data_IF_938065317628
#
_entry.id   IF_938065317628
#
_cell.length_a   1.000
_cell.length_b   1.000
_cell.length_c   1.000
_cell.angle_alpha   90.00
_cell.angle_beta   90.00
_cell.angle_gamma   90.00
#
_symmetry.space_group_name_H-M   'P 1'
#
loop_
_entity.id
_entity.type
_entity.pdbx_description
1 polymer ?
#
# COMPACT_ATOMS: atom_id res chain seq x y z
N UNK A 1 -17.94 12.67 7.80
CA UNK A 1 -16.25 13.19 8.40
C UNK A 1 -15.40 11.99 7.79
N UNK A 2 -14.63 12.72 7.01
CA UNK A 2 -13.43 12.28 6.47
C UNK A 2 -12.95 13.58 5.36
N UNK A 3 -12.33 14.51 6.17
CA UNK A 3 -11.37 15.24 5.54
C UNK A 3 -10.69 15.70 6.66
N UNK A 4 -11.09 16.19 8.08
CA UNK A 4 -10.17 16.94 9.19
C UNK A 4 -10.01 15.79 10.17
N UNK A 5 -11.02 14.73 10.25
CA UNK A 5 -11.20 13.91 11.35
C UNK A 5 -11.16 12.40 10.84
N UNK A 6 -10.20 11.47 10.87
CA UNK A 6 -10.02 10.03 10.46
C UNK A 6 -11.17 9.47 11.28
N UNK A 7 -11.81 8.60 10.64
CA UNK A 7 -12.03 6.96 11.41
C UNK A 7 -10.64 6.43 11.88
N UNK A 8 -11.16 5.64 12.92
CA UNK A 8 -9.86 4.66 13.52
C UNK A 8 -10.43 3.00 13.70
N UNK A 9 -8.91 2.84 13.05
CA UNK A 9 -9.00 1.20 13.37
C UNK A 9 -7.44 0.87 13.78
N UNK A 10 -7.97 -0.03 14.87
CA UNK A 10 -6.14 -0.29 15.47
C UNK A 10 -5.52 -0.98 14.28
N UNK A 11 -4.21 -0.76 14.60
CA UNK A 11 -2.84 -0.96 13.19
C UNK A 11 -3.30 -0.67 11.91
N UNK A 12 -4.45 0.11 11.66
CA UNK A 12 -4.43 1.04 10.10
C UNK A 12 -4.30 2.16 10.28
N UNK A 13 -3.43 2.80 9.10
CA UNK A 13 -3.15 3.98 8.77
C UNK A 13 -3.74 3.82 7.15
N UNK A 14 -4.91 5.00 7.02
CA UNK A 14 -5.13 5.24 5.33
C UNK A 14 -5.44 6.98 5.11
N UNK A 15 -4.84 7.08 4.00
CA UNK A 15 -5.41 8.45 3.73
C UNK A 15 -6.16 8.32 2.32
N UNK A 16 -7.89 8.38 2.56
CA UNK A 16 -8.51 8.08 1.40
C UNK A 16 -9.28 9.66 0.62
N UNK A 17 -9.18 10.48 1.39
CA UNK A 17 -9.75 12.20 1.17
C UNK A 17 -11.21 11.94 1.21
N UNK A 18 -11.93 10.83 2.25
CA UNK A 18 -13.42 10.90 1.83
C UNK A 18 -13.36 10.13 0.78
N UNK A 19 -12.75 9.22 -0.11
CA UNK A 19 -13.16 8.43 -1.09
C UNK A 19 -13.75 7.14 -1.22
N UNK A 20 -13.44 6.93 0.42
CA UNK A 20 -14.75 5.63 0.86
C UNK A 20 -13.82 4.50 1.27
N UNK A 21 -12.90 4.43 1.40
CA UNK A 21 -11.59 3.13 1.53
C UNK A 21 -12.08 2.35 3.18
N UNK A 22 -12.68 3.18 4.14
CA UNK A 22 -12.95 2.84 4.92
C UNK A 22 -14.23 1.83 5.62
N UNK A 23 -15.18 1.56 5.03
CA UNK A 23 -16.30 0.60 4.81
C UNK A 23 -15.33 -0.45 4.63
N UNK A 24 -15.18 -0.95 3.73
CA UNK A 24 -13.81 -2.16 3.26
C UNK A 24 -12.56 -2.30 4.22
N UNK A 25 -12.39 -1.10 4.74
CA UNK A 25 -11.20 -1.27 5.78
C UNK A 25 -11.63 -1.87 7.34
N UNK A 26 -13.10 -1.64 7.48
CA UNK A 26 -13.63 -1.48 8.79
C UNK A 26 -14.50 -3.35 8.67
N UNK A 27 -14.55 -4.17 7.12
CA UNK A 27 -15.51 -4.94 7.22
C UNK A 27 -14.47 -6.10 7.11
N UNK A 28 -13.32 -5.58 6.70
CA UNK A 28 -12.15 -6.66 6.27
C UNK A 28 -11.34 -6.72 6.89
N UNK A 29 -11.25 -5.44 8.48
CA UNK A 29 -10.31 -5.49 9.63
C UNK A 29 -9.27 -6.60 10.02
N UNK A 30 -8.08 -7.15 9.85
CA UNK A 30 -7.68 -7.91 10.24
C UNK A 30 -7.52 -9.49 9.10
N UNK A 31 -8.33 -9.41 8.23
CA UNK A 31 -8.43 -9.85 6.99
C UNK A 31 -7.85 -9.72 5.61
N UNK A 32 -7.55 -8.20 5.72
CA UNK A 32 -7.18 -7.85 3.96
C UNK A 32 -5.44 -8.15 3.97
N UNK A 33 -5.06 -8.21 3.14
CA UNK A 33 -3.49 -8.62 2.90
C UNK A 33 -3.39 -7.31 1.65
N UNK A 34 -1.98 -7.52 1.49
CA UNK A 34 -1.55 -6.35 0.71
C UNK A 34 -2.54 -6.34 -1.04
N UNK A 35 -2.57 -7.67 -1.24
CA UNK A 35 -3.34 -7.60 -2.80
C UNK A 35 -4.52 -6.87 -2.78
N UNK A 36 -5.59 -7.66 -1.53
CA UNK A 36 -6.42 -6.70 -1.23
C UNK A 36 -6.61 -5.65 -1.37
N UNK A 37 -5.77 -5.20 -0.50
CA UNK A 37 -5.59 -3.36 -0.25
C UNK A 37 -5.12 -2.72 -1.48
N UNK A 38 -3.79 -3.45 -2.39
CA UNK A 38 -3.68 -3.00 -3.37
C UNK A 38 -5.02 -2.34 -4.54
N UNK A 39 -6.10 -3.85 -4.71
CA UNK A 39 -7.42 -3.53 -5.08
C UNK A 39 -8.61 -2.46 -4.54
N UNK A 40 -8.29 -2.24 -3.09
CA UNK A 40 -9.07 -1.43 -2.96
C UNK A 40 -7.85 -0.08 -2.68
N UNK A 41 -6.92 0.26 -3.36
CA UNK A 41 -6.91 2.01 -3.68
C UNK A 41 -7.12 2.35 -5.49
N UNK A 42 -7.03 1.15 -5.77
CA UNK A 42 -7.04 1.33 -7.06
C UNK A 42 -8.87 0.94 -7.73
N UNK A 43 -9.42 1.10 -6.56
CA UNK A 43 -11.11 1.50 -6.47
C UNK A 43 -11.40 2.87 -6.26
N UNK A 44 -10.90 3.42 -5.55
CA UNK A 44 -10.84 5.01 -5.35
C UNK A 44 -9.57 6.23 -5.72
N UNK A 45 -9.74 5.91 -7.01
CA UNK A 45 -8.61 6.59 -7.37
C UNK A 45 -9.31 8.28 -7.29
N UNK A 46 -8.74 9.50 -7.36
CA UNK A 46 -8.79 10.16 -8.38
C UNK A 46 -8.97 10.61 -9.24
N UNK A 47 -9.73 10.64 -10.39
CA UNK A 47 -10.25 10.14 -12.32
C UNK A 47 -9.82 11.59 -12.90
N UNK A 48 -8.78 11.41 -13.47
CA UNK A 48 -7.52 12.33 -14.17
C UNK A 48 -6.47 13.19 -13.23
N UNK A 49 -6.19 12.72 -12.40
CA UNK A 49 -5.38 12.66 -11.66
C UNK A 49 -4.58 11.78 -10.60
N UNK A 50 -4.77 10.66 -10.78
CA UNK A 50 -4.35 9.56 -9.90
C UNK A 50 -2.73 9.48 -10.38
N UNK A 51 -1.68 9.74 -9.48
CA UNK A 51 -0.67 10.01 -10.09
C UNK A 51 0.35 9.07 -8.93
N UNK A 52 -0.14 8.61 -8.12
CA UNK A 52 0.31 7.08 -7.15
C UNK A 52 -0.72 6.68 -6.48
N UNK A 53 -0.81 5.02 -6.28
CA UNK A 53 -1.15 4.58 -4.76
C UNK A 53 0.03 3.69 -4.23
N UNK A 54 -0.23 4.00 -2.66
CA UNK A 54 0.85 3.32 -2.05
C UNK A 54 0.23 1.96 -1.07
N UNK A 55 0.56 0.75 -0.74
CA UNK A 55 0.41 0.07 -0.18
C UNK A 55 1.47 0.07 1.09
N UNK A 56 1.41 -0.53 2.42
CA UNK A 56 1.88 -0.66 3.00
C UNK A 56 1.56 -2.04 4.03
N UNK A 57 2.52 -3.21 4.08
CA UNK A 57 2.26 -4.11 5.08
C UNK A 57 3.78 -3.87 6.00
N UNK A 58 3.56 -3.48 7.11
CA UNK A 58 4.64 -2.95 8.17
C UNK A 58 4.55 -4.34 9.23
N UNK A 59 3.93 -5.26 9.03
CA UNK A 59 4.18 -6.82 9.35
C UNK A 59 4.95 -7.36 8.81
N UNK A 60 4.70 -7.67 7.46
CA UNK A 60 5.75 -8.15 6.63
C UNK A 60 6.78 -7.13 6.32
N UNK A 61 6.74 -6.47 6.51
CA UNK A 61 7.93 -5.15 5.71
C UNK A 61 7.88 -5.65 4.23
N UNK A 62 6.48 -5.28 3.64
CA UNK A 62 6.54 -5.33 2.29
C UNK A 62 5.34 -3.89 1.99
N UNK A 63 5.99 -3.46 0.66
CA UNK A 63 5.50 -2.26 0.16
C UNK A 63 5.00 -2.75 -1.29
N UNK A 64 3.90 -2.04 -1.68
CA UNK A 64 3.13 -2.37 -3.24
C UNK A 64 2.94 -0.57 -3.60
N UNK A 65 3.72 -0.39 -4.91
CA UNK A 65 4.16 0.95 -5.04
C UNK A 65 3.50 1.21 -6.92
N UNK A 66 1.85 1.81 -7.54
CA UNK A 66 1.61 1.64 -8.29
C UNK A 66 1.78 3.17 -9.12
N UNK A 67 2.02 3.86 -10.03
CA UNK A 67 2.44 5.15 -9.81
C UNK A 67 1.99 5.04 -11.91
N UNK A 68 1.68 6.54 -12.29
CA UNK A 68 1.35 6.90 -13.56
C UNK A 68 2.80 6.86 -14.58
N UNK A 69 2.45 6.25 -15.83
CA UNK A 69 3.03 6.45 -16.63
C UNK A 69 2.61 6.63 -18.18
N UNK A 70 3.53 8.05 -18.72
CA UNK A 70 2.77 8.17 -20.26
C UNK A 70 1.34 9.09 -20.18
N UNK A 71 0.13 8.13 -20.67
CA UNK A 71 -0.88 8.81 -20.56
C UNK A 71 -1.75 7.67 -19.29
N UNK A 72 -1.07 7.09 -18.58
CA UNK A 72 -1.91 5.81 -18.03
C UNK A 72 -1.83 6.24 -16.43
N UNK A 73 -2.74 6.52 -15.95
CA UNK A 73 -2.90 6.46 -14.25
C UNK A 73 -2.48 5.37 -13.85
N UNK A 74 -2.09 5.53 -12.68
CA UNK A 74 -1.43 4.68 -11.58
C UNK A 74 -2.28 3.67 -11.11
N UNK A 75 -4.08 3.76 -10.52
CA UNK A 75 -5.07 2.94 -10.64
C UNK A 75 -5.37 1.92 -11.74
N UNK A 76 -5.21 2.38 -13.10
CA UNK A 76 -4.52 1.54 -14.17
C UNK A 76 -3.37 0.07 -14.56
N UNK A 77 -2.55 0.62 -13.86
CA UNK A 77 -1.18 -0.21 -13.90
C UNK A 77 -1.11 -1.08 -12.92
N UNK A 78 -0.19 -2.13 -13.16
CA UNK A 78 0.31 -3.16 -12.34
C UNK A 78 1.00 -2.38 -11.34
N UNK A 79 0.87 -2.89 -9.60
CA UNK A 79 1.58 -2.66 -8.57
C UNK A 79 3.04 -3.03 -9.11
N UNK A 80 4.20 -2.19 -8.25
CA UNK A 80 5.50 -3.09 -8.22
C UNK A 80 5.54 -3.50 -6.74
N UNK A 81 5.90 -4.51 -6.50
CA UNK A 81 6.07 -5.19 -4.77
C UNK A 81 7.53 -5.02 -4.69
N UNK A 82 7.86 -4.18 -3.70
CA UNK A 82 9.16 -4.27 -2.79
C UNK A 82 9.12 -4.59 -1.88
N UNK A 83 9.99 -5.32 -1.33
CA UNK A 83 10.57 -5.85 0.05
C UNK A 83 11.61 -4.86 0.50
N UNK A 84 11.13 -4.44 1.71
CA UNK A 84 11.39 -3.34 2.90
C UNK A 84 12.32 -3.91 3.13
N UNK A 85 12.71 -5.07 3.82
CA UNK A 85 13.93 -5.85 4.43
C UNK A 85 15.01 -5.91 3.55
N UNK A 86 15.25 -6.18 2.14
CA UNK A 86 15.68 -6.09 1.40
C UNK A 86 16.39 -4.52 1.44
N UNK A 87 15.42 -3.81 1.20
CA UNK A 87 15.73 -2.11 0.80
C UNK A 87 15.99 -1.24 1.82
N UNK A 88 15.64 -1.67 3.06
CA UNK A 88 16.55 -1.40 4.52
C UNK A 88 17.70 -1.89 4.54
N UNK A 89 18.61 -3.04 3.75
CA UNK A 89 19.73 -3.51 4.47
C UNK A 89 19.47 -4.80 5.15
N UNK A 90 18.21 -4.77 5.50
CA UNK A 90 17.86 -6.04 7.29
C UNK A 90 18.26 -7.41 5.56
N UNK A 91 17.52 -7.43 4.85
CA UNK A 91 18.00 -8.46 4.23
C UNK A 91 18.82 -8.63 2.94
N UNK A 92 20.08 -9.37 3.14
CA UNK A 92 21.34 -9.65 2.20
C UNK A 92 20.11 -9.92 0.57
N UNK A 93 20.16 -9.59 -0.69
CA UNK A 93 20.05 -10.02 -1.80
C UNK A 93 20.32 -11.44 -2.10
N UNK A 94 19.40 -12.43 -1.70
CA UNK A 94 20.05 -13.79 -1.91
C UNK A 94 20.75 -14.56 -0.58
N UNK A 95 20.12 -15.01 0.69
CA UNK A 95 20.25 -16.18 1.26
C UNK A 95 22.36 -17.13 1.63
N UNK A 96 22.49 -15.74 1.83
CA UNK A 96 24.11 -16.35 2.80
C UNK A 96 24.17 -15.48 3.95
N UNK A 97 24.26 -15.97 5.23
CA UNK A 97 24.11 -15.98 6.43
C UNK A 97 26.56 -14.59 6.05
N UNK A 98 26.06 -13.47 6.50
CA UNK A 98 27.16 -12.54 6.62
C UNK A 98 28.17 -13.45 8.16
N UNK A 99 29.31 -13.80 7.31
CA UNK A 99 30.38 -14.07 7.96
C UNK A 99 30.71 -13.43 9.07
N UNK A 100 30.67 -13.34 10.80
CA UNK A 100 31.32 -12.27 11.83
C UNK A 100 32.74 -12.33 11.42
N UNK A 101 33.24 -11.68 11.63
CA UNK A 101 35.27 -11.28 11.37
C UNK A 101 35.80 -12.39 12.66
#
# INVERSE_FOLDING_TARGET
TDEFAPNVLSCVVYNDEGRGAFPTLKSGHGKLNGEALVKLANQIPIRGGNVANVVYDATALKMWVTYAKGTEEAYLRPSVLIDLQQAAGIRTQAGQPVSAP
#
